data_IF_323257656467
#
_entry.id   IF_323257656467
#
_cell.length_a   1.000
_cell.length_b   1.000
_cell.length_c   1.000
_cell.angle_alpha   90.00
_cell.angle_beta   90.00
_cell.angle_gamma   90.00
#
_symmetry.space_group_name_H-M   'P 1'
#
loop_
_entity.id
_entity.type
_entity.pdbx_description
1 polymer ?
#
# COMPACT_ATOMS: atom_id res chain seq x y z
N UNK A 1 -27.17 19.73 -55.17
CA UNK A 1 -26.20 20.62 -54.44
C UNK A 1 -26.19 20.93 -53.08
N UNK A 2 -25.21 20.57 -52.09
CA UNK A 2 -25.54 21.76 -51.26
C UNK A 2 -24.98 20.68 -50.20
N UNK A 3 -23.65 19.54 -50.47
CA UNK A 3 -23.38 18.54 -49.23
C UNK A 3 -22.01 18.84 -49.10
N UNK A 4 -20.55 19.99 -49.35
CA UNK A 4 -19.20 19.62 -49.44
C UNK A 4 -18.75 20.64 -48.45
N UNK A 5 -19.43 21.62 -47.99
CA UNK A 5 -18.80 22.89 -47.62
C UNK A 5 -18.85 22.56 -46.22
N UNK A 6 -19.60 22.48 -45.09
CA UNK A 6 -19.31 22.07 -43.98
C UNK A 6 -18.22 21.21 -43.11
N UNK A 7 -17.13 20.67 -44.15
CA UNK A 7 -16.16 19.88 -43.22
C UNK A 7 -14.75 21.05 -43.82
N UNK A 8 -14.94 22.36 -44.33
CA UNK A 8 -13.61 23.05 -44.39
C UNK A 8 -13.47 23.93 -43.28
N UNK A 9 -15.23 24.55 -42.14
CA UNK A 9 -14.84 25.30 -41.60
C UNK A 9 -14.59 24.96 -40.07
N UNK A 10 -14.47 23.65 -40.07
CA UNK A 10 -14.10 22.99 -38.40
C UNK A 10 -13.19 23.14 -38.60
N UNK A 11 -11.67 22.63 -39.56
CA UNK A 11 -10.25 22.80 -39.56
C UNK A 11 -9.69 24.10 -38.90
N UNK A 12 -10.49 25.11 -39.12
CA UNK A 12 -10.00 27.08 -38.75
C UNK A 12 -10.02 26.99 -37.60
N UNK A 13 -10.74 26.60 -36.60
CA UNK A 13 -10.76 26.95 -35.04
C UNK A 13 -9.63 26.85 -34.07
N UNK A 14 -8.96 25.38 -34.85
CA UNK A 14 -7.61 24.50 -33.50
C UNK A 14 -6.37 25.83 -33.55
N UNK A 15 -6.43 26.96 -34.54
CA UNK A 15 -4.73 27.50 -34.44
C UNK A 15 -5.22 28.61 -33.80
N UNK A 16 -6.07 29.22 -32.88
CA UNK A 16 -5.88 30.13 -31.99
C UNK A 16 -5.72 29.35 -30.81
N UNK A 17 -4.33 29.48 -29.61
CA UNK A 17 -3.45 30.88 -29.49
C UNK A 17 -3.50 30.69 -28.50
N UNK A 18 -2.95 30.03 -27.56
CA UNK A 18 -2.17 29.94 -25.85
C UNK A 18 -0.21 30.75 -26.00
N UNK A 19 -0.43 31.37 -26.66
CA UNK A 19 1.12 31.90 -25.94
C UNK A 19 1.04 32.63 -24.43
N UNK A 20 0.83 31.37 -23.54
CA UNK A 20 0.97 31.63 -22.09
C UNK A 20 2.68 31.60 -21.91
N UNK A 21 2.96 33.21 -21.61
CA UNK A 21 4.06 32.88 -21.24
C UNK A 21 4.57 32.52 -19.36
N UNK A 22 5.65 31.12 -19.60
CA UNK A 22 5.77 30.65 -18.44
C UNK A 22 6.59 31.80 -17.86
N UNK A 23 6.14 32.22 -16.58
CA UNK A 23 7.68 32.85 -15.70
C UNK A 23 8.12 31.81 -14.98
N UNK A 24 9.74 31.76 -15.42
CA UNK A 24 10.41 30.58 -14.70
C UNK A 24 10.31 31.88 -13.08
N UNK A 25 10.00 30.61 -12.01
CA UNK A 25 10.22 31.14 -10.65
C UNK A 25 11.43 30.44 -10.40
N UNK A 26 12.14 31.09 -10.24
CA UNK A 26 13.75 30.77 -9.47
C UNK A 26 13.66 29.98 -8.27
N UNK A 27 13.78 28.82 -8.27
CA UNK A 27 13.70 27.71 -7.27
C UNK A 27 15.45 28.43 -6.05
N UNK A 28 14.85 28.56 -5.53
CA UNK A 28 15.78 29.09 -4.34
C UNK A 28 16.37 27.90 -3.61
N UNK A 29 18.20 27.69 -3.95
CA UNK A 29 18.56 26.51 -2.95
C UNK A 29 18.31 26.53 -1.60
N UNK A 30 17.61 24.77 -1.41
CA UNK A 30 17.50 24.80 0.15
C UNK A 30 18.79 24.00 0.76
N UNK A 31 19.46 25.09 1.43
CA UNK A 31 20.76 24.81 2.30
C UNK A 31 20.50 23.61 3.32
N UNK A 32 21.31 22.67 3.09
CA UNK A 32 21.52 21.14 4.10
C UNK A 32 20.99 22.46 5.27
N UNK A 33 20.38 21.67 6.09
CA UNK A 33 20.24 22.05 7.75
C UNK A 33 21.15 20.31 8.47
N UNK A 34 22.43 20.84 8.84
CA UNK A 34 23.17 19.95 9.57
C UNK A 34 22.73 20.92 11.29
N UNK A 35 22.15 19.47 11.91
CA UNK A 35 22.31 19.45 13.22
C UNK A 35 21.60 18.71 14.19
N UNK A 36 21.68 17.80 13.94
CA UNK A 36 21.23 16.75 15.63
C UNK A 36 21.98 16.51 16.11
N UNK A 37 22.09 17.60 17.69
CA UNK A 37 22.56 17.34 18.74
C UNK A 37 22.39 15.88 19.29
N UNK A 38 22.70 15.46 19.86
CA UNK A 38 23.16 14.19 20.25
C UNK A 38 22.11 14.41 22.10
N UNK A 39 20.98 13.71 21.99
CA UNK A 39 20.28 14.29 23.83
C UNK A 39 20.55 12.68 24.19
N UNK A 40 21.90 12.48 25.19
CA UNK A 40 22.13 12.07 26.01
C UNK A 40 21.12 11.91 27.43
N UNK A 41 20.29 10.46 27.48
CA UNK A 41 19.82 10.32 28.47
C UNK A 41 19.85 9.26 29.21
N UNK A 42 20.12 10.57 30.54
CA UNK A 42 20.33 9.48 31.90
C UNK A 42 19.56 8.64 32.16
N UNK A 43 19.95 7.45 32.80
CA UNK A 43 19.16 6.87 33.14
C UNK A 43 19.31 6.80 35.29
N UNK A 44 18.41 7.23 35.30
CA UNK A 44 18.81 7.68 37.05
C UNK A 44 17.65 6.28 37.92
N UNK A 45 18.57 5.42 38.24
CA UNK A 45 18.35 4.25 39.30
C UNK A 45 17.45 5.73 40.04
N UNK A 46 16.73 4.56 40.59
CA UNK A 46 15.67 5.32 41.64
C UNK A 46 14.79 4.16 42.64
N UNK A 47 16.01 2.85 43.35
CA UNK A 47 15.31 1.96 44.53
C UNK A 47 14.75 2.48 45.80
N UNK A 48 13.50 2.36 45.83
CA UNK A 48 13.32 1.69 47.16
C UNK A 48 11.64 2.72 47.79
N UNK A 49 11.01 1.47 47.66
CA UNK A 49 10.27 0.30 48.92
C UNK A 49 9.50 1.19 49.63
N UNK A 50 8.39 0.56 49.57
CA UNK A 50 7.44 0.65 51.06
C UNK A 50 6.73 -0.27 50.82
N UNK A 51 6.49 -1.34 51.75
CA UNK A 51 5.16 -2.35 52.17
C UNK A 51 4.22 -1.53 52.69
N UNK A 52 2.87 -2.35 52.04
CA UNK A 52 1.81 -2.34 53.44
C UNK A 52 0.61 -3.58 52.65
N UNK A 53 0.91 -4.37 53.51
CA UNK A 53 0.33 -5.64 53.42
C UNK A 53 -0.81 -5.08 54.19
N UNK A 54 -2.67 -5.32 53.42
CA UNK A 54 -3.65 -5.64 53.54
C UNK A 54 -3.91 -6.60 52.93
N UNK A 55 -4.34 -7.65 54.25
CA UNK A 55 -5.45 -8.67 53.65
C UNK A 55 -6.16 -8.32 53.87
N UNK A 56 -7.36 -8.78 52.27
CA UNK A 56 -8.97 -9.18 52.58
C UNK A 56 -9.18 -10.04 51.54
N UNK A 57 -9.17 -11.08 51.79
CA UNK A 57 -9.76 -12.74 50.94
C UNK A 57 -11.30 -12.05 50.01
N UNK A 58 -11.00 -11.17 49.39
CA UNK A 58 -12.35 -11.93 48.56
C UNK A 58 -12.19 -13.24 47.34
N UNK A 59 -13.14 -14.04 47.17
CA UNK A 59 -13.05 -15.56 46.97
C UNK A 59 -13.59 -14.56 45.29
N UNK A 60 -12.49 -14.46 44.27
CA UNK A 60 -12.48 -14.04 43.04
C UNK A 60 -12.43 -15.04 42.29
N UNK A 61 -13.77 -15.05 41.70
CA UNK A 61 -14.35 -16.22 40.56
C UNK A 61 -12.72 -16.20 39.63
N UNK A 62 -12.00 -16.64 39.27
CA UNK A 62 -11.23 -16.48 38.15
C UNK A 62 -11.52 -16.55 36.48
N UNK A 63 -12.56 -15.35 36.00
CA UNK A 63 -12.50 -15.23 34.62
C UNK A 63 -11.60 -16.14 33.79
N UNK A 64 -11.72 -17.15 32.95
CA UNK A 64 -11.09 -17.17 32.50
C UNK A 64 -10.57 -16.52 31.35
N UNK A 65 -8.90 -16.05 31.42
CA UNK A 65 -8.39 -15.53 30.75
C UNK A 65 -8.67 -16.12 28.88
N UNK A 66 -9.21 -15.16 28.75
CA UNK A 66 -9.38 -15.54 27.23
C UNK A 66 -8.32 -15.25 26.45
N UNK A 67 -7.45 -16.57 25.88
CA UNK A 67 -6.21 -16.72 25.40
C UNK A 67 -6.16 -15.87 24.07
N UNK A 68 -5.93 -14.48 24.22
CA UNK A 68 -5.83 -13.73 22.75
C UNK A 68 -5.37 -14.61 21.89
N UNK A 69 -6.30 -15.00 20.57
CA UNK A 69 -5.66 -16.13 19.16
C UNK A 69 -4.55 -14.90 18.77
N UNK A 70 -3.03 -14.42 19.04
CA UNK A 70 -2.70 -14.04 18.19
C UNK A 70 -2.87 -14.35 16.88
N UNK A 71 -3.66 -13.76 16.27
CA UNK A 71 -4.30 -14.30 14.52
C UNK A 71 -3.02 -13.78 13.92
N UNK A 72 -2.09 -15.41 13.67
CA UNK A 72 -1.09 -14.82 12.74
C UNK A 72 -1.77 -14.23 11.57
N UNK A 73 -1.31 -13.36 10.71
CA UNK A 73 -1.94 -12.58 9.95
C UNK A 73 -0.76 -13.52 8.38
N UNK A 74 -1.45 -14.46 8.00
CA UNK A 74 -0.81 -14.92 6.82
C UNK A 74 -0.84 -14.37 5.82
N UNK A 75 0.10 -13.87 4.91
CA UNK A 75 0.27 -13.17 3.49
C UNK A 75 -1.09 -13.86 2.17
N UNK A 76 -1.32 -12.76 1.38
CA UNK A 76 -2.26 -13.24 0.79
C UNK A 76 -1.68 -14.68 -0.19
N UNK A 77 -2.52 -15.59 -0.47
CA UNK A 77 -2.23 -16.84 -0.75
C UNK A 77 -2.17 -17.86 0.18
N UNK A 78 -2.06 -17.29 1.28
CA UNK A 78 -1.16 -18.28 2.51
C UNK A 78 -2.81 -18.38 3.38
N UNK A 79 -2.95 -19.64 3.57
CA UNK A 79 -3.65 -19.70 4.86
C UNK A 79 -3.18 -20.95 6.41
N UNK A 80 -3.15 -20.82 7.41
CA UNK A 80 -3.13 -21.12 8.56
C UNK A 80 -3.55 -22.51 9.14
N UNK A 81 -2.59 -23.42 8.90
CA UNK A 81 -2.40 -24.87 8.85
C UNK A 81 -1.50 -25.31 9.97
N UNK A 82 -2.12 -25.88 10.74
CA UNK A 82 -1.06 -26.36 12.22
C UNK A 82 0.20 -25.26 12.76
N UNK A 83 -0.63 -24.62 12.72
CA UNK A 83 0.17 -23.15 13.30
C UNK A 83 1.16 -22.58 12.65
N UNK A 84 0.97 -22.72 11.00
CA UNK A 84 2.01 -22.43 10.03
C UNK A 84 0.93 -21.71 9.01
N UNK A 85 1.92 -20.77 8.16
CA UNK A 85 0.84 -20.50 6.93
C UNK A 85 2.29 -20.91 5.78
N UNK A 86 0.68 -21.84 5.11
CA UNK A 86 0.96 -22.89 4.03
C UNK A 86 -0.25 -22.26 2.65
N UNK A 87 0.70 -22.66 1.95
CA UNK A 87 0.07 -22.15 0.38
C UNK A 87 -1.47 -22.72 0.46
N UNK A 88 -2.68 -21.94 0.25
CA UNK A 88 -4.29 -22.33 0.26
C UNK A 88 -4.44 -23.42 -1.21
N UNK A 89 -5.26 -23.88 -1.72
CA UNK A 89 -5.34 -24.57 -2.59
C UNK A 89 -5.73 -24.08 -4.14
N UNK A 90 -5.17 -24.92 -4.75
CA UNK A 90 -5.07 -23.62 -6.30
C UNK A 90 -3.91 -22.61 -6.30
N UNK A 91 -2.86 -22.72 -4.96
CA UNK A 91 -1.58 -21.80 -4.77
C UNK A 91 -0.50 -22.94 -5.06
N UNK A 92 1.22 -22.50 -5.33
CA UNK A 92 2.07 -22.65 -5.06
C UNK A 92 3.21 -22.06 -4.53
N UNK A 93 4.20 -22.39 -3.92
CA UNK A 93 4.92 -21.76 -3.28
C UNK A 93 6.39 -21.14 -4.44
N UNK A 94 6.16 -19.78 -4.86
CA UNK A 94 7.48 -18.88 -5.53
C UNK A 94 8.42 -18.66 -4.80
N UNK A 95 9.35 -19.59 -5.04
CA UNK A 95 10.65 -19.47 -4.04
C UNK A 95 11.09 -18.40 -4.50
N UNK A 96 11.23 -17.48 -5.42
CA UNK A 96 12.26 -16.18 -5.67
C UNK A 96 11.35 -14.73 -5.24
N UNK A 97 9.75 -15.34 -4.98
CA UNK A 97 9.48 -14.28 -4.65
C UNK A 97 8.92 -14.30 -3.25
N UNK A 98 9.25 -15.64 -2.21
CA UNK A 98 9.06 -16.03 -0.96
C UNK A 98 7.63 -16.02 -0.80
N UNK A 99 6.66 -16.08 -1.42
CA UNK A 99 5.25 -15.89 -1.05
C UNK A 99 4.63 -16.84 -2.14
N UNK A 100 2.95 -17.28 -1.86
CA UNK A 100 2.33 -17.85 -3.01
C UNK A 100 1.71 -17.63 -3.46
N UNK A 101 1.55 -17.82 -4.79
CA UNK A 101 0.72 -17.69 -6.24
C UNK A 101 0.52 -18.72 -6.88
N UNK A 102 -0.92 -17.92 -7.70
CA UNK A 102 -1.96 -18.85 -7.82
C UNK A 102 -0.93 -19.72 -9.01
N UNK A 103 -1.58 -21.41 -8.84
CA UNK A 103 -0.65 -22.48 -9.90
C UNK A 103 -0.65 -22.32 -11.05
N UNK A 104 -1.47 -21.38 -12.27
CA UNK A 104 -1.41 -20.94 -13.56
C UNK A 104 -0.51 -19.82 -13.89
N UNK A 105 -0.05 -19.54 -12.59
CA UNK A 105 1.02 -17.88 -12.89
C UNK A 105 2.28 -18.37 -12.85
N UNK A 106 3.69 -17.57 -13.37
CA UNK A 106 4.58 -17.82 -13.51
C UNK A 106 6.05 -16.91 -12.41
N UNK A 107 6.32 -17.79 -12.04
CA UNK A 107 7.31 -17.31 -10.77
C UNK A 107 9.04 -16.57 -11.50
N UNK A 108 8.99 -17.00 -12.51
CA UNK A 108 10.07 -17.21 -13.28
C UNK A 108 10.23 -17.55 -15.15
N UNK A 109 11.01 -16.94 -15.87
CA UNK A 109 10.83 -17.45 -17.23
C UNK A 109 10.72 -19.35 -17.51
N UNK A 110 11.48 -20.29 -17.12
CA UNK A 110 10.74 -21.51 -17.15
C UNK A 110 9.97 -21.94 -16.48
N UNK A 111 9.27 -21.55 -15.47
CA UNK A 111 7.36 -21.97 -14.95
C UNK A 111 6.83 -21.70 -16.63
N UNK A 112 7.01 -20.98 -17.56
CA UNK A 112 6.73 -21.32 -19.31
C UNK A 112 6.72 -22.00 -20.30
N UNK A 113 6.28 -22.06 -21.39
CA UNK A 113 6.19 -23.20 -22.10
C UNK A 113 7.93 -22.65 -22.79
N UNK A 114 8.62 -23.16 -24.33
CA UNK A 114 9.17 -22.70 -24.72
C UNK A 114 8.38 -21.37 -25.47
N UNK A 115 9.65 -20.53 -26.02
CA UNK A 115 8.99 -19.74 -26.53
C UNK A 115 8.19 -18.33 -25.97
N UNK A 116 8.08 -18.51 -24.53
CA UNK A 116 7.10 -17.80 -23.56
C UNK A 116 8.02 -17.14 -22.90
N UNK A 117 7.77 -16.26 -22.29
CA UNK A 117 8.65 -15.27 -21.00
C UNK A 117 7.77 -15.18 -19.92
N UNK A 118 8.33 -15.43 -19.00
CA UNK A 118 6.89 -15.03 -17.31
C UNK A 118 7.49 -13.24 -17.46
N UNK A 119 6.01 -12.63 -17.56
CA UNK A 119 5.56 -11.25 -17.48
C UNK A 119 4.69 -10.77 -15.87
N UNK A 120 5.83 -10.27 -15.10
CA UNK A 120 5.87 -9.98 -13.79
C UNK A 120 4.03 -9.75 -14.07
N UNK A 121 2.79 -10.07 -13.53
CA UNK A 121 1.50 -9.84 -13.29
C UNK A 121 0.77 -8.40 -12.51
N UNK A 122 1.17 -8.44 -11.19
CA UNK A 122 0.15 -8.33 -10.42
C UNK A 122 1.16 -7.52 -9.49
N UNK A 123 0.72 -5.73 -9.41
CA UNK A 123 1.54 -4.95 -8.16
C UNK A 123 0.14 -5.19 -7.52
N UNK A 124 0.86 -5.08 -6.03
CA UNK A 124 0.44 -5.01 -4.76
C UNK A 124 0.86 -3.96 -3.99
N UNK A 125 -0.33 -3.73 -3.39
CA UNK A 125 0.79 -2.56 -2.20
C UNK A 125 -0.47 -2.68 -0.69
N UNK A 126 0.14 -2.34 0.68
CA UNK A 126 -1.00 -2.13 1.28
C UNK A 126 -1.15 -0.22 1.64
N UNK A 127 -2.18 -0.29 1.80
CA UNK A 127 -2.95 1.37 2.02
C UNK A 127 -2.39 1.33 3.12
N UNK A 128 -2.16 2.35 3.86
CA UNK A 128 -2.07 2.29 5.66
C UNK A 128 -2.85 3.68 5.60
N UNK A 129 -3.55 4.05 6.59
CA UNK A 129 -4.28 5.29 7.34
C UNK A 129 -4.01 5.29 8.70
N UNK A 130 -3.76 6.46 9.39
CA UNK A 130 -3.10 6.30 10.79
C UNK A 130 -4.12 7.81 10.77
N UNK A 131 -5.22 7.60 11.76
CA UNK A 131 -5.57 9.46 12.63
C UNK A 131 -6.12 9.14 14.26
N UNK A 132 -4.82 9.86 14.73
CA UNK A 132 -5.17 9.92 16.27
C UNK A 132 -3.92 8.50 16.36
N UNK A 133 -4.65 7.37 17.23
CA UNK A 133 -4.29 6.31 17.53
C UNK A 133 -4.73 5.19 16.79
N UNK A 134 -5.80 5.26 15.94
CA UNK A 134 -6.29 4.25 15.08
C UNK A 134 -5.37 4.33 13.45
N UNK A 135 -4.50 2.78 13.43
CA UNK A 135 -3.99 2.79 12.31
C UNK A 135 -5.27 1.67 11.44
N UNK A 136 -4.91 1.46 10.09
CA UNK A 136 -6.00 0.79 9.27
C UNK A 136 -5.41 0.52 8.12
N UNK A 137 -4.95 -0.91 7.77
CA UNK A 137 -4.67 -1.21 6.06
C UNK A 137 -4.89 -1.82 5.71
N UNK A 138 -5.05 -1.63 4.14
CA UNK A 138 -5.94 -2.95 3.09
C UNK A 138 -4.70 -2.95 1.98
N UNK A 139 -5.20 -4.03 1.41
CA UNK A 139 -4.14 -4.37 0.92
C UNK A 139 -5.04 -4.22 -0.87
N UNK A 140 -4.42 -3.82 -1.87
CA UNK A 140 -5.10 -3.19 -3.22
C UNK A 140 -4.09 -3.57 -4.15
N UNK A 141 -4.93 -3.91 -5.07
CA UNK A 141 -4.43 -5.44 -6.04
C UNK A 141 -4.65 -4.36 -7.15
N UNK A 142 -4.37 -4.66 -8.59
CA UNK A 142 -4.95 -4.50 -9.82
C UNK A 142 -6.07 -5.20 -10.22
N UNK A 143 -6.13 -6.21 -9.78
CA UNK A 143 -7.60 -6.99 -9.81
C UNK A 143 -8.70 -6.37 -9.25
N UNK A 144 -8.16 -6.15 -7.63
CA UNK A 144 -9.03 -5.62 -6.29
C UNK A 144 -8.22 -4.04 -6.23
N UNK A 145 -8.53 -3.41 -7.14
CA UNK A 145 -7.98 -1.95 -7.11
C UNK A 145 -9.02 -1.43 -5.95
N UNK A 146 -9.76 -1.05 -5.41
CA UNK A 146 -11.14 -0.57 -4.53
C UNK A 146 -11.08 -1.67 -3.67
N UNK A 147 -11.13 -0.51 -2.00
CA UNK A 147 -11.94 -1.28 -0.82
C UNK A 147 -12.47 0.08 0.23
N UNK A 148 -12.73 -0.43 1.09
CA UNK A 148 -13.45 0.53 2.08
C UNK A 148 -12.51 0.70 3.41
N UNK A 149 -12.35 1.39 3.88
CA UNK A 149 -11.90 1.97 5.49
C UNK A 149 -12.96 2.76 6.06
N UNK A 150 -13.38 2.43 7.36
CA UNK A 150 -13.79 3.17 8.10
C UNK A 150 -13.02 3.64 9.28
N UNK A 151 -13.15 4.99 9.69
CA UNK A 151 -12.05 5.23 10.78
C UNK A 151 -13.27 6.96 11.47
N UNK A 152 -13.33 6.64 13.27
CA UNK A 152 -14.23 7.69 13.68
C UNK A 152 -15.59 7.57 12.71
N UNK A 153 -16.39 6.56 12.05
CA UNK A 153 -17.44 6.54 11.57
C UNK A 153 -17.27 7.25 10.13
N UNK A 154 -16.60 7.73 9.78
CA UNK A 154 -16.27 8.21 8.72
C UNK A 154 -15.82 6.95 7.86
N UNK A 155 -16.51 6.92 6.16
CA UNK A 155 -16.14 6.20 5.63
C UNK A 155 -15.16 6.87 4.08
N UNK A 156 -13.90 6.03 4.14
CA UNK A 156 -13.35 6.52 2.77
C UNK A 156 -13.20 5.27 1.74
N UNK A 157 -13.87 5.56 0.43
CA UNK A 157 -13.53 4.74 -0.50
C UNK A 157 -12.50 5.06 -1.01
N UNK A 158 -11.27 3.60 -1.08
CA UNK A 158 -10.03 3.83 -1.59
C UNK A 158 -10.18 3.29 -3.10
N UNK A 159 -9.40 3.32 -3.81
CA UNK A 159 -9.25 3.00 -5.32
C UNK A 159 -7.63 3.47 -5.61
N UNK A 160 -6.95 2.01 -6.26
CA UNK A 160 -5.73 2.46 -6.89
C UNK A 160 -5.85 2.57 -7.84
N UNK A 161 -5.27 3.74 -8.69
CA UNK A 161 -5.81 4.29 -10.42
C UNK A 161 -4.88 3.79 -10.78
N UNK A 162 -3.10 3.63 -10.33
CA UNK A 162 -2.19 3.31 -11.78
C UNK A 162 -1.01 3.16 -10.39
N UNK A 163 -0.20 2.17 -10.91
CA UNK A 163 0.89 1.80 -10.72
C UNK A 163 2.20 2.42 -11.82
N UNK A 164 2.81 3.84 -10.96
CA UNK A 164 4.15 3.83 -11.74
C UNK A 164 5.33 3.28 -11.51
N UNK A 165 6.91 3.46 -12.38
CA UNK A 165 8.11 3.28 -11.85
C UNK A 165 8.36 3.94 -10.02
N UNK A 166 8.03 3.58 -9.01
CA UNK A 166 8.90 3.87 -7.82
C UNK A 166 7.22 4.89 -7.51
N UNK A 167 6.28 4.77 -7.66
CA UNK A 167 5.16 5.81 -7.33
C UNK A 167 3.67 4.81 -7.50
N UNK A 168 2.50 5.29 -6.60
CA UNK A 168 1.54 4.64 -6.97
C UNK A 168 0.23 5.90 -6.76
N UNK A 169 -0.37 5.88 -7.51
CA UNK A 169 -1.72 6.58 -7.76
C UNK A 169 -2.89 5.75 -6.99
N UNK A 170 -3.41 6.87 -5.90
CA UNK A 170 -4.27 6.61 -5.01
C UNK A 170 -5.54 7.19 -5.65
N UNK A 171 -6.79 7.27 -5.38
CA UNK A 171 -8.33 7.76 -5.24
C UNK A 171 -8.51 7.64 -4.14
N UNK A 172 -9.19 8.65 -2.93
CA UNK A 172 -9.76 8.46 -1.50
C UNK A 172 -10.59 9.60 -1.86
N UNK A 173 -12.02 9.16 -1.62
CA UNK A 173 -13.11 9.46 -1.41
C UNK A 173 -13.53 10.59 -2.86
N UNK A 174 -13.32 9.90 -4.11
CA UNK A 174 -12.18 10.76 -5.16
C UNK A 174 -11.39 11.95 -5.38
N UNK A 175 -10.53 12.53 -4.40
CA UNK A 175 -9.41 12.89 -4.51
C UNK A 175 -8.12 11.94 -4.84
N UNK A 176 -7.50 12.72 -6.19
CA UNK A 176 -6.30 12.06 -6.27
C UNK A 176 -5.07 12.14 -5.07
N UNK A 177 -4.39 10.99 -4.67
CA UNK A 177 -3.11 11.04 -4.18
C UNK A 177 -1.88 10.31 -4.36
N UNK A 178 -0.59 10.73 -5.00
CA UNK A 178 0.45 10.20 -5.48
C UNK A 178 1.46 10.00 -4.04
N UNK A 179 1.82 8.40 -4.03
CA UNK A 179 2.77 8.14 -2.76
C UNK A 179 3.89 7.60 -3.55
N UNK A 180 4.94 7.55 -2.63
CA UNK A 180 6.00 7.10 -3.26
C UNK A 180 5.93 5.47 -1.83
N UNK A 181 6.66 4.13 -2.09
CA UNK A 181 6.48 3.35 -1.28
C UNK A 181 7.47 3.70 -0.42
N UNK A 182 6.64 2.84 0.80
CA UNK A 182 7.96 3.54 2.23
C UNK A 182 8.06 5.48 2.36
N UNK A 183 6.59 5.96 2.30
CA UNK A 183 6.40 7.66 2.16
C UNK A 183 5.11 7.95 2.96
N UNK A 184 5.36 8.55 4.09
CA UNK A 184 4.28 9.49 4.48
C UNK A 184 3.90 10.38 4.50
N UNK A 185 2.20 10.86 3.60
CA UNK A 185 2.03 11.90 3.10
C UNK A 185 0.91 12.49 4.30
N UNK A 186 0.25 13.60 4.32
CA UNK A 186 -0.83 14.10 4.84
C UNK A 186 -2.00 13.95 3.87
N UNK A 187 -3.25 13.65 4.76
CA UNK A 187 -4.83 13.49 3.90
C UNK A 187 -6.08 14.13 4.55
N UNK A 188 -6.15 15.40 4.65
CA UNK A 188 -7.32 15.48 5.43
C UNK A 188 -7.12 15.25 7.09
N UNK A 189 -6.11 15.90 7.59
CA UNK A 189 -5.46 15.43 8.81
C UNK A 189 -5.45 14.20 10.00
N UNK A 190 -5.27 13.41 8.22
CA UNK A 190 -4.58 11.66 8.98
C UNK A 190 -3.01 11.99 7.95
N UNK A 191 -2.26 10.85 8.50
CA UNK A 191 -1.19 10.73 7.70
C UNK A 191 -1.51 9.12 7.11
N UNK A 192 -0.96 9.10 5.74
CA UNK A 192 -1.15 8.24 4.79
C UNK A 192 0.31 7.33 4.34
N UNK A 193 0.26 6.31 4.25
CA UNK A 193 1.48 5.50 3.77
C UNK A 193 1.25 4.45 2.92
N UNK A 194 2.36 3.86 2.27
CA UNK A 194 2.12 2.51 1.72
C UNK A 194 3.43 1.90 2.14
N UNK A 195 2.93 0.47 2.89
CA UNK A 195 4.44 -0.56 3.24
C UNK A 195 5.22 -0.63 1.96
N UNK A 196 4.62 -0.70 0.79
CA UNK A 196 6.01 -1.17 -0.21
C UNK A 196 5.10 -1.05 -1.83
N UNK A 197 5.62 -1.20 -2.52
CA UNK A 197 4.99 -1.95 -3.91
C UNK A 197 5.67 -3.66 -4.34
N UNK A 198 4.58 -4.39 -4.20
CA UNK A 198 5.40 -6.01 -4.37
C UNK A 198 4.74 -6.30 -5.46
N UNK A 199 5.37 -7.34 -5.93
CA UNK A 199 5.03 -8.03 -7.28
C UNK A 199 4.72 -9.40 -7.05
N UNK A 200 3.27 -9.83 -7.39
CA UNK A 200 2.77 -10.43 -7.31
C UNK A 200 2.82 -11.62 -8.39
N UNK A 201 3.37 -12.92 -8.51
CA UNK A 201 3.65 -13.75 -9.37
C UNK A 201 3.85 -12.92 -11.16
N UNK A 202 3.86 -13.57 -12.11
CA UNK A 202 3.72 -13.53 -13.62
C UNK A 202 2.71 -14.48 -14.26
N UNK A 203 2.53 -14.08 -15.72
CA UNK A 203 1.80 -15.06 -16.78
C UNK A 203 2.91 -15.09 -17.63
N UNK A 204 2.61 -16.27 -18.49
CA UNK A 204 3.71 -16.41 -19.70
C UNK A 204 2.62 -15.88 -20.59
N UNK A 205 3.78 -14.72 -21.61
CA UNK A 205 3.41 -14.70 -23.00
C UNK A 205 4.32 -14.99 -23.45
N UNK A 206 3.30 -15.32 -24.73
CA UNK A 206 4.47 -15.34 -26.38
C UNK A 206 5.59 -13.78 -26.52
N UNK A 207 6.97 -14.70 -27.03
CA UNK A 207 7.50 -13.45 -27.84
C UNK A 207 6.89 -13.37 -29.36
N UNK A 208 6.60 -12.25 -29.36
CA UNK A 208 6.03 -11.61 -30.59
C UNK A 208 7.06 -11.10 -31.16
N UNK A 209 7.91 -11.73 -32.08
CA UNK A 209 8.61 -11.15 -33.61
C UNK A 209 8.55 -10.20 -34.00
#
# INVERSE_FOLDING_TARGET
>A
MGGKYLIAILMLIILIGCKGQIKAEKIQDLQPTQDIKQVQNQTQDTSQKETTKTQKTAKEILKPEKKETETKDCKPGEELKEGKCTCKEGYRFCETQNRCIKENSCCKSHNCRSFEYCVPTKYTTNLCIKKDNIKMCKSLTEDRPRDEIEIQDKRYEIEVTQFLEGKIKFKINNKEVELKPQTEAMFEGMTIWTDGLEEAGGYCREETD
#
